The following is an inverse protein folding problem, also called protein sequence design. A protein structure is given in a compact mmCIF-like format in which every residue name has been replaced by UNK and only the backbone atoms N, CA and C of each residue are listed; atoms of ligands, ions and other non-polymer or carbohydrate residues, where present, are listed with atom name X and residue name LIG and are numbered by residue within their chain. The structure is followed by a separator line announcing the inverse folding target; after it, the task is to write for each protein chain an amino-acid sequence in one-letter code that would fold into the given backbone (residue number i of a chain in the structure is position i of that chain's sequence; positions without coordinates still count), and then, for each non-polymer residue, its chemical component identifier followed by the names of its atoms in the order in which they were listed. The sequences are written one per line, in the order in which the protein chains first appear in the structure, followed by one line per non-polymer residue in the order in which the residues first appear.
data_IF_164194065931
#
_entry.id   IF_164194065931
#
_cell.length_a   1.000
_cell.length_b   1.000
_cell.length_c   1.000
_cell.angle_alpha   90.00
_cell.angle_beta   90.00
_cell.angle_gamma   90.00
#
_symmetry.space_group_name_H-M   'P 1'
#
loop_
_entity.id
_entity.type
_entity.pdbx_description
1 polymer ?
#
# COMPACT_ATOMS: atom_id res chain seq x y z
N UNK A 1 -57.57 15.85 -13.35
CA UNK A 1 -55.70 15.94 -12.28
C UNK A 1 -55.17 15.66 -13.91
N UNK A 2 -54.74 16.78 -14.11
CA UNK A 2 -53.74 17.05 -15.61
C UNK A 2 -52.09 16.40 -14.87
N UNK A 3 -52.08 15.18 -16.13
CA UNK A 3 -50.69 14.63 -16.39
C UNK A 3 -49.63 15.88 -16.43
N UNK A 4 -48.72 15.98 -15.43
CA UNK A 4 -47.54 16.56 -15.83
C UNK A 4 -46.42 16.33 -16.51
N UNK A 5 -46.49 16.56 -18.13
CA UNK A 5 -45.80 16.32 -19.25
C UNK A 5 -44.25 16.39 -18.50
N UNK A 6 -43.80 15.49 -18.54
CA UNK A 6 -41.94 15.13 -17.98
C UNK A 6 -40.86 15.92 -18.86
N UNK A 7 -40.16 16.54 -18.22
CA UNK A 7 -38.89 17.36 -18.53
C UNK A 7 -38.69 16.64 -19.93
N UNK A 8 -37.76 17.69 -20.86
CA UNK A 8 -37.19 17.25 -22.06
C UNK A 8 -35.84 16.92 -21.77
N UNK A 9 -35.85 15.67 -22.81
CA UNK A 9 -34.68 14.78 -22.80
C UNK A 9 -33.66 15.59 -23.53
N UNK A 10 -32.56 15.05 -22.99
CA UNK A 10 -30.93 15.75 -23.88
C UNK A 10 -31.02 14.62 -25.05
N UNK A 11 -30.87 15.33 -26.25
CA UNK A 11 -31.15 15.34 -27.83
C UNK A 11 -29.78 14.15 -28.27
N UNK A 12 -29.12 13.91 -27.31
CA UNK A 12 -27.95 13.54 -27.45
C UNK A 12 -27.79 11.35 -26.98
N UNK A 13 -28.60 10.64 -27.61
CA UNK A 13 -28.79 9.44 -27.52
C UNK A 13 -27.41 8.35 -26.96
N UNK A 14 -27.41 7.68 -25.87
CA UNK A 14 -27.89 7.25 -25.03
C UNK A 14 -28.22 8.17 -23.75
N UNK A 15 -27.86 9.43 -23.81
CA UNK A 15 -27.84 10.43 -22.49
C UNK A 15 -29.59 10.76 -22.16
N UNK A 16 -30.10 10.22 -21.30
CA UNK A 16 -31.30 10.30 -20.61
C UNK A 16 -31.72 11.27 -19.38
N UNK A 17 -30.47 12.19 -19.57
CA UNK A 17 -30.67 13.39 -18.66
C UNK A 17 -31.56 14.63 -19.18
N UNK A 18 -32.65 14.40 -18.08
CA UNK A 18 -33.76 15.73 -17.87
C UNK A 18 -33.46 17.16 -17.63
N UNK A 19 -32.22 17.05 -17.16
CA UNK A 19 -31.90 18.81 -16.75
C UNK A 19 -31.87 19.75 -17.88
N UNK A 20 -31.21 20.72 -17.08
CA UNK A 20 -31.49 21.99 -18.22
C UNK A 20 -30.98 21.93 -19.12
N UNK A 21 -31.32 21.95 -20.78
CA UNK A 21 -31.34 21.71 -21.94
C UNK A 21 -30.01 23.43 -22.58
N UNK A 22 -29.15 22.95 -23.06
CA UNK A 22 -28.96 23.83 -23.86
C UNK A 22 -28.26 23.84 -25.24
N UNK A 23 -29.05 24.52 -26.46
CA UNK A 23 -29.31 24.10 -27.74
C UNK A 23 -29.57 22.86 -27.62
N UNK A 24 -30.56 22.01 -27.26
CA UNK A 24 -30.98 20.80 -27.34
C UNK A 24 -30.41 19.88 -26.56
N UNK A 25 -28.73 19.89 -26.01
CA UNK A 25 -28.45 18.74 -24.87
C UNK A 25 -28.27 19.27 -23.87
N UNK A 26 -28.12 18.40 -22.92
CA UNK A 26 -28.07 19.19 -21.59
C UNK A 26 -26.49 18.95 -21.45
N UNK A 27 -26.72 20.28 -20.37
CA UNK A 27 -25.30 20.97 -19.93
C UNK A 27 -23.64 20.44 -19.97
N UNK A 28 -23.59 19.15 -19.72
CA UNK A 28 -22.59 18.43 -19.56
C UNK A 28 -22.70 17.47 -21.29
N UNK A 29 -23.56 17.32 -21.71
CA UNK A 29 -23.27 16.82 -23.70
C UNK A 29 -22.58 17.71 -23.94
N UNK A 30 -23.65 19.78 -23.83
CA UNK A 30 -22.98 20.76 -24.28
C UNK A 30 -21.63 20.98 -24.31
N UNK A 31 -21.49 20.60 -23.24
CA UNK A 31 -19.84 21.34 -23.01
C UNK A 31 -18.65 20.62 -23.38
N UNK A 32 -19.12 19.12 -23.81
CA UNK A 32 -18.36 18.45 -23.72
C UNK A 32 -18.21 18.42 -25.50
N UNK A 33 -18.88 18.41 -25.87
CA UNK A 33 -19.40 18.95 -27.60
C UNK A 33 -18.15 19.75 -28.16
N UNK A 34 -18.16 20.97 -27.24
CA UNK A 34 -18.04 22.64 -27.39
C UNK A 34 -16.26 22.19 -27.22
N UNK A 35 -15.62 21.30 -25.68
CA UNK A 35 -14.65 21.13 -25.79
C UNK A 35 -13.61 20.19 -26.82
N UNK A 36 -13.75 19.48 -27.11
CA UNK A 36 -13.82 18.16 -28.08
C UNK A 36 -13.80 18.47 -29.58
N UNK A 37 -14.92 19.42 -29.81
CA UNK A 37 -15.78 19.11 -31.02
C UNK A 37 -15.85 17.80 -31.72
N UNK A 38 -16.42 16.81 -31.18
CA UNK A 38 -16.95 15.47 -31.40
C UNK A 38 -18.13 15.65 -30.58
N UNK A 39 -18.95 14.41 -31.63
CA UNK A 39 -20.16 13.96 -30.95
C UNK A 39 -20.11 13.54 -29.74
N UNK A 40 -21.01 14.44 -28.84
CA UNK A 40 -21.31 13.98 -27.31
C UNK A 40 -21.84 12.36 -26.76
N UNK A 41 -22.24 12.25 -27.84
CA UNK A 41 -22.58 11.05 -27.83
C UNK A 41 -21.56 9.43 -27.68
N UNK A 42 -20.33 9.95 -28.17
CA UNK A 42 -18.69 9.58 -27.84
C UNK A 42 -18.55 9.72 -26.49
N UNK A 43 -19.24 10.69 -25.66
CA UNK A 43 -18.58 10.60 -24.40
C UNK A 43 -18.28 9.78 -23.18
N UNK A 44 -17.34 9.31 -22.26
CA UNK A 44 -17.29 8.26 -21.97
C UNK A 44 -17.99 7.78 -20.82
N UNK A 45 -18.90 8.66 -20.26
CA UNK A 45 -19.86 8.18 -19.40
C UNK A 45 -21.49 7.87 -20.49
N UNK A 46 -21.54 7.94 -21.06
CA UNK A 46 -22.38 7.49 -21.97
C UNK A 46 -22.30 6.30 -22.81
N UNK A 47 -21.07 5.64 -22.48
CA UNK A 47 -21.04 4.29 -23.20
C UNK A 47 -21.62 3.45 -22.54
N UNK A 48 -22.63 2.30 -23.10
CA UNK A 48 -23.01 1.30 -23.20
C UNK A 48 -22.74 0.86 -22.03
N UNK A 49 -22.69 0.23 -20.67
CA UNK A 49 -22.05 -0.88 -20.01
C UNK A 49 -22.84 -2.16 -19.96
N UNK A 50 -21.42 -2.79 -20.28
CA UNK A 50 -22.10 -4.63 -20.49
C UNK A 50 -22.58 -5.02 -18.89
N UNK A 51 -23.77 -5.55 -19.06
CA UNK A 51 -24.19 -6.16 -17.83
C UNK A 51 -23.92 -6.91 -16.38
N UNK A 52 -21.99 -7.85 -17.80
CA UNK A 52 -21.59 -8.56 -17.09
C UNK A 52 -20.24 -8.10 -17.37
N UNK A 53 -19.08 -9.01 -16.97
CA UNK A 53 -17.77 -8.58 -17.16
C UNK A 53 -17.50 -9.09 -18.71
N UNK A 54 -16.70 -8.50 -19.41
CA UNK A 54 -16.34 -9.09 -21.20
C UNK A 54 -15.33 -9.65 -21.21
N UNK A 55 -14.13 -10.66 -20.16
CA UNK A 55 -13.41 -11.58 -20.07
C UNK A 55 -14.18 -12.67 -20.21
N UNK A 56 -13.63 -13.61 -20.94
CA UNK A 56 -13.85 -15.20 -21.31
C UNK A 56 -12.81 -15.38 -20.73
N UNK A 57 -12.76 -16.55 -19.78
CA UNK A 57 -11.57 -17.32 -19.35
C UNK A 57 -12.32 -19.14 -19.71
N UNK A 58 -11.18 -19.82 -20.12
CA UNK A 58 -11.36 -21.10 -20.94
C UNK A 58 -12.65 -21.36 -21.57
N UNK A 59 -13.20 -20.19 -22.74
CA UNK A 59 -14.53 -20.09 -23.68
C UNK A 59 -15.70 -19.24 -22.74
N UNK A 60 -15.75 -20.00 -21.70
CA UNK A 60 -16.67 -19.16 -20.44
C UNK A 60 -16.95 -17.53 -20.45
N UNK A 61 -17.85 -16.95 -20.85
CA UNK A 61 -17.56 -15.38 -20.44
C UNK A 61 -18.24 -15.38 -18.66
N UNK A 62 -17.18 -14.54 -17.72
CA UNK A 62 -16.87 -14.10 -16.64
C UNK A 62 -18.71 -13.70 -16.23
N UNK A 63 -19.64 -13.96 -15.50
CA UNK A 63 -20.63 -13.69 -15.38
C UNK A 63 -20.56 -12.06 -14.43
N UNK A 64 -19.43 -12.02 -14.00
CA UNK A 64 -19.27 -10.84 -12.32
C UNK A 64 -20.05 -9.94 -13.28
N UNK A 65 -20.26 -9.22 -11.87
CA UNK A 65 -21.24 -7.71 -12.44
C UNK A 65 -19.74 -6.66 -12.64
N UNK A 66 -19.94 -5.76 -13.80
CA UNK A 66 -19.11 -5.08 -14.05
C UNK A 66 -19.02 -3.73 -13.20
N UNK A 67 -17.13 -3.92 -12.54
CA UNK A 67 -17.33 -2.79 -11.66
C UNK A 67 -16.52 -1.60 -12.31
N UNK A 68 -15.92 -1.69 -13.36
CA UNK A 68 -15.12 -0.61 -14.23
C UNK A 68 -15.71 -0.53 -15.13
N UNK A 69 -16.62 0.39 -15.45
CA UNK A 69 -17.40 0.96 -16.22
C UNK A 69 -16.85 1.24 -17.63
N UNK A 70 -15.84 1.84 -17.39
CA UNK A 70 -14.92 1.85 -18.78
C UNK A 70 -14.29 0.93 -19.92
N UNK A 71 -14.03 0.07 -18.63
CA UNK A 71 -13.65 -1.42 -19.14
C UNK A 71 -14.12 -2.48 -19.39
N UNK A 72 -15.33 -1.95 -19.12
CA UNK A 72 -16.55 -3.66 -18.74
C UNK A 72 -16.01 -4.49 -18.07
N UNK A 73 -15.18 -4.15 -16.93
CA UNK A 73 -14.56 -5.55 -16.19
C UNK A 73 -15.41 -5.39 -14.81
N UNK A 74 -15.52 -6.67 -14.15
CA UNK A 74 -15.81 -6.64 -13.36
C UNK A 74 -14.34 -6.40 -12.11
N UNK A 75 -14.72 -6.10 -10.48
CA UNK A 75 -13.42 -6.38 -9.58
C UNK A 75 -12.25 -7.07 -9.91
N UNK A 76 -12.76 -8.51 -9.89
CA UNK A 76 -11.65 -9.58 -9.60
C UNK A 76 -10.69 -8.94 -11.28
N UNK A 77 -11.13 -9.21 -12.35
CA UNK A 77 -10.42 -9.05 -13.99
C UNK A 77 -9.81 -7.60 -13.96
N UNK A 78 -10.61 -6.20 -13.26
CA UNK A 78 -9.76 -5.18 -13.61
C UNK A 78 -8.72 -4.94 -12.03
N UNK A 79 -8.68 -5.46 -11.44
CA UNK A 79 -7.38 -5.93 -10.06
C UNK A 79 -6.59 -7.06 -10.89
N UNK A 80 -6.61 -8.06 -11.57
CA UNK A 80 -5.88 -9.02 -12.26
C UNK A 80 -4.89 -7.83 -13.27
N UNK A 81 -6.10 -6.79 -14.49
CA UNK A 81 -5.25 -6.17 -15.14
C UNK A 81 -4.47 -5.41 -14.64
N UNK A 82 -4.66 -4.88 -12.93
CA UNK A 82 -3.85 -3.82 -12.61
C UNK A 82 -2.13 -3.96 -12.07
N UNK A 83 -2.92 -5.80 -12.10
CA UNK A 83 -1.22 -6.20 -11.13
C UNK A 83 -0.48 -6.79 -12.53
N UNK A 84 -1.18 -8.03 -13.76
CA UNK A 84 -0.52 -8.34 -14.25
C UNK A 84 -0.49 -7.84 -15.61
N UNK A 85 -0.97 -7.01 -16.25
CA UNK A 85 -1.21 -6.72 -17.12
C UNK A 85 -2.63 -7.20 -18.27
N UNK A 86 -2.38 -8.60 -18.01
CA UNK A 86 -4.39 -9.16 -18.98
C UNK A 86 -4.77 -9.79 -17.75
N UNK A 87 -6.47 -9.11 -17.98
CA UNK A 87 -7.64 -9.48 -17.04
C UNK A 87 -7.55 -11.03 -17.05
N UNK A 88 -7.29 -11.53 -18.42
CA UNK A 88 -7.76 -13.00 -17.75
C UNK A 88 -6.45 -13.60 -17.34
N UNK A 89 -5.12 -13.41 -16.98
CA UNK A 89 -4.00 -14.18 -16.51
C UNK A 89 -4.59 -14.81 -14.82
N UNK A 90 -4.38 -15.87 -15.25
CA UNK A 90 -4.66 -16.87 -14.03
C UNK A 90 -3.53 -17.17 -13.57
N UNK A 91 -2.60 -16.81 -12.73
CA UNK A 91 -1.75 -16.79 -12.17
C UNK A 91 -1.85 -17.71 -11.02
N UNK A 92 -1.90 -19.32 -11.33
CA UNK A 92 -2.18 -20.41 -10.68
C UNK A 92 -1.23 -20.78 -10.14
N UNK A 93 0.07 -20.54 -9.02
CA UNK A 93 0.76 -21.67 -8.14
C UNK A 93 0.44 -23.00 -8.03
N UNK A 94 1.09 -23.76 -8.46
CA UNK A 94 0.62 -25.44 -8.73
C UNK A 94 0.26 -25.45 -7.27
N UNK A 95 -0.38 -26.45 -6.88
CA UNK A 95 -0.43 -26.87 -5.36
C UNK A 95 0.58 -27.53 -4.56
N UNK A 96 1.34 -27.09 -3.92
CA UNK A 96 2.46 -27.50 -2.93
C UNK A 96 3.83 -26.59 -3.60
N UNK A 97 3.65 -25.80 -4.42
CA UNK A 97 4.61 -25.53 -5.47
C UNK A 97 5.78 -24.36 -4.28
N UNK A 98 4.85 -23.51 -3.75
CA UNK A 98 5.63 -22.97 -2.93
C UNK A 98 6.15 -23.80 -1.66
N UNK A 99 5.69 -24.59 -1.00
CA UNK A 99 6.15 -25.65 -0.18
C UNK A 99 7.74 -26.38 -0.61
N UNK A 100 7.75 -26.51 -2.09
CA UNK A 100 8.87 -27.15 -3.27
C UNK A 100 9.73 -26.02 -2.72
N UNK A 101 9.59 -25.08 -3.10
CA UNK A 101 10.09 -24.08 -3.10
C UNK A 101 11.03 -23.53 -1.68
N UNK A 102 10.21 -23.48 -0.79
CA UNK A 102 10.32 -23.63 0.19
C UNK A 102 11.61 -24.95 0.97
N UNK A 103 11.85 -26.03 0.33
CA UNK A 103 12.52 -26.94 0.96
C UNK A 103 13.91 -26.78 0.25
N UNK A 104 13.68 -26.39 -0.64
CA UNK A 104 14.68 -25.57 -1.49
C UNK A 104 15.89 -24.58 -1.34
N UNK A 105 14.85 -24.09 -0.88
CA UNK A 105 15.61 -22.34 0.12
C UNK A 105 16.51 -23.05 1.30
N UNK A 106 16.03 -24.03 2.00
CA UNK A 106 16.12 -24.41 3.06
C UNK A 106 17.46 -25.23 3.15
N UNK A 107 18.28 -25.53 1.65
CA UNK A 107 19.31 -26.36 1.18
C UNK A 107 20.27 -25.52 0.39
N UNK A 108 19.58 -23.78 0.27
CA UNK A 108 20.25 -23.21 -0.51
C UNK A 108 21.98 -23.00 -0.47
N UNK A 109 22.47 -23.21 -1.08
CA UNK A 109 24.54 -22.96 -1.43
C UNK A 109 24.65 -21.60 -1.61
N UNK A 110 23.48 -20.80 -2.51
CA UNK A 110 24.25 -19.48 -2.85
C UNK A 110 23.72 -18.08 -2.10
N UNK A 111 24.27 -16.62 -1.97
CA UNK A 111 24.09 -15.64 -1.17
C UNK A 111 22.89 -15.04 -2.25
N UNK A 112 22.30 -15.25 -3.09
CA UNK A 112 21.40 -14.08 -3.70
C UNK A 112 20.21 -14.85 -3.32
N UNK A 113 19.36 -13.46 -2.95
CA UNK A 113 18.30 -13.38 -2.02
C UNK A 113 17.03 -14.53 -3.15
N UNK A 114 16.45 -15.11 -2.51
CA UNK A 114 15.16 -16.40 -2.83
C UNK A 114 14.11 -15.71 -2.72
N UNK A 115 12.97 -15.52 -3.51
CA UNK A 115 11.81 -15.04 -3.61
C UNK A 115 11.07 -15.88 -3.80
N UNK A 116 10.03 -16.43 -2.94
CA UNK A 116 8.62 -17.52 -3.69
C UNK A 116 7.77 -17.04 -4.85
N UNK A 117 7.48 -17.53 -6.11
CA UNK A 117 6.64 -17.01 -7.15
C UNK A 117 5.87 -16.16 -6.34
N UNK A 118 5.12 -15.44 -6.88
CA UNK A 118 4.00 -14.37 -6.46
C UNK A 118 4.12 -13.29 -5.03
N UNK A 119 5.24 -13.73 -4.63
CA UNK A 119 5.69 -13.23 -2.99
C UNK A 119 6.14 -12.05 -3.14
N UNK A 120 6.53 -11.40 -4.72
CA UNK A 120 7.33 -10.33 -4.23
C UNK A 120 6.64 -8.78 -3.96
N UNK A 121 7.37 -8.35 -3.37
CA UNK A 121 6.79 -7.25 -2.96
C UNK A 121 5.76 -7.19 -1.51
N UNK A 122 5.61 -8.44 -1.14
CA UNK A 122 4.84 -8.69 0.00
C UNK A 122 5.11 -9.87 1.15
N UNK A 123 6.25 -10.63 0.55
CA UNK A 123 6.06 -12.00 1.31
C UNK A 123 5.33 -13.11 1.58
N UNK A 124 5.62 -14.52 1.88
CA UNK A 124 4.87 -15.59 1.66
C UNK A 124 4.11 -16.06 2.77
N UNK A 125 3.47 -16.97 2.86
CA UNK A 125 3.01 -17.48 3.54
C UNK A 125 2.38 -19.20 3.65
N UNK A 126 2.56 -19.77 4.46
CA UNK A 126 3.05 -21.40 3.74
C UNK A 126 2.07 -21.86 5.23
N UNK A 127 1.17 -22.98 5.16
CA UNK A 127 1.03 -24.21 5.57
C UNK A 127 2.35 -24.77 6.41
N UNK A 128 2.40 -25.29 7.70
CA UNK A 128 3.45 -26.20 8.03
C UNK A 128 3.31 -26.56 9.47
N UNK A 129 3.18 -27.78 9.96
CA UNK A 129 3.01 -28.43 10.89
C UNK A 129 1.79 -28.44 11.77
N UNK A 130 0.65 -28.38 10.88
CA UNK A 130 -1.01 -27.69 10.76
C UNK A 130 -0.63 -26.04 11.06
N UNK A 131 0.09 -25.51 10.96
CA UNK A 131 -0.10 -24.03 11.41
C UNK A 131 0.21 -22.92 9.95
N UNK A 132 -0.18 -21.84 10.20
CA UNK A 132 0.10 -21.06 8.64
C UNK A 132 0.94 -20.10 9.77
N UNK A 133 1.99 -20.21 8.86
CA UNK A 133 3.57 -19.52 9.11
C UNK A 133 3.89 -18.79 8.11
N UNK A 134 5.03 -17.72 8.47
CA UNK A 134 5.86 -17.01 7.22
C UNK A 134 6.64 -17.71 6.73
N UNK A 135 6.75 -18.03 5.19
CA UNK A 135 7.54 -18.89 4.53
C UNK A 135 9.18 -19.02 4.89
N UNK A 136 9.91 -17.36 5.39
CA UNK A 136 11.11 -17.40 6.44
C UNK A 136 10.84 -18.60 7.45
N UNK A 137 10.26 -18.25 8.28
CA UNK A 137 9.85 -19.32 9.80
C UNK A 137 9.90 -20.68 8.91
N UNK A 138 9.30 -21.34 7.87
CA UNK A 138 9.21 -22.60 7.61
C UNK A 138 10.34 -22.88 6.77
N UNK A 139 11.12 -22.09 6.11
CA UNK A 139 12.47 -22.31 5.67
C UNK A 139 13.53 -23.06 6.70
N UNK A 140 13.73 -21.81 8.22
CA UNK A 140 14.07 -21.87 8.97
C UNK A 140 14.21 -23.52 10.06
N UNK A 141 12.18 -24.05 9.96
CA UNK A 141 11.85 -24.99 10.32
C UNK A 141 12.90 -25.92 9.74
N UNK A 142 12.63 -26.23 8.64
CA UNK A 142 12.86 -27.24 7.81
C UNK A 142 14.47 -28.00 7.88
N UNK A 143 15.13 -26.54 8.16
CA UNK A 143 16.84 -26.59 8.05
C UNK A 143 17.35 -26.96 9.31
N UNK A 144 16.63 -26.25 10.58
CA UNK A 144 17.19 -26.35 12.01
C UNK A 144 16.42 -26.60 13.10
N UNK A 145 14.84 -26.52 12.85
CA UNK A 145 13.42 -26.88 13.78
C UNK A 145 13.32 -26.12 14.16
N UNK A 146 11.91 -25.97 15.09
CA UNK A 146 11.44 -25.05 16.05
C UNK A 146 11.91 -24.19 16.50
N UNK A 147 12.15 -22.57 16.43
CA UNK A 147 13.29 -21.90 16.99
C UNK A 147 12.37 -21.66 18.82
N UNK A 148 11.31 -22.16 18.56
CA UNK A 148 10.10 -21.72 19.74
C UNK A 148 9.29 -20.73 19.70
N UNK A 149 8.19 -20.53 20.38
CA UNK A 149 7.56 -19.53 20.66
C UNK A 149 8.01 -17.98 20.49
N UNK A 150 8.81 -17.74 21.20
CA UNK A 150 9.69 -15.77 21.65
C UNK A 150 10.47 -15.73 20.93
N UNK A 151 10.63 -16.35 19.64
CA UNK A 151 11.83 -16.43 18.74
C UNK A 151 11.24 -16.30 17.04
N UNK A 152 11.61 -14.68 16.58
CA UNK A 152 11.58 -14.31 15.10
C UNK A 152 12.62 -14.59 14.50
N UNK A 153 12.38 -15.19 13.51
CA UNK A 153 12.82 -15.26 12.23
C UNK A 153 13.21 -14.26 11.40
N UNK A 154 14.56 -13.67 11.49
CA UNK A 154 14.90 -12.39 10.82
C UNK A 154 15.81 -12.58 9.48
N UNK A 155 15.62 -11.49 9.53
CA UNK A 155 16.61 -11.30 8.13
C UNK A 155 18.01 -10.27 8.10
N UNK A 156 19.33 -11.01 7.57
CA UNK A 156 20.79 -10.10 7.35
C UNK A 156 20.59 -9.49 6.14
N UNK A 157 20.29 -9.59 5.10
CA UNK A 157 19.90 -9.38 3.94
C UNK A 157 19.13 -7.76 3.93
N UNK A 158 19.22 -6.28 2.96
CA UNK A 158 18.49 -5.48 3.20
C UNK A 158 17.68 -5.86 2.10
N UNK A 159 17.18 -6.68 1.86
CA UNK A 159 15.56 -6.78 0.97
C UNK A 159 14.83 -7.59 2.06
N UNK A 160 15.22 -7.73 3.79
CA UNK A 160 14.63 -7.84 4.30
C UNK A 160 13.51 -7.72 4.95
N UNK A 161 13.85 -6.01 5.16
CA UNK A 161 12.40 -5.07 5.67
C UNK A 161 11.39 -5.09 4.30
N UNK A 162 10.72 -6.05 4.70
CA UNK A 162 9.33 -5.73 3.74
C UNK A 162 9.10 -5.16 2.15
N UNK A 163 9.44 -5.32 1.12
CA UNK A 163 9.68 -5.69 0.11
C UNK A 163 10.29 -6.46 -1.19
N UNK A 164 11.10 -7.73 -0.60
CA UNK A 164 11.37 -8.74 -1.22
C UNK A 164 11.12 -9.99 -0.88
N UNK A 165 10.92 -10.50 0.19
CA UNK A 165 9.79 -11.61 0.25
C UNK A 165 11.24 -12.52 0.39
N UNK A 166 12.81 -12.69 0.51
CA UNK A 166 13.65 -13.06 0.85
C UNK A 166 12.87 -14.73 1.62
N UNK A 167 13.73 -15.98 1.09
CA UNK A 167 13.80 -16.96 2.20
C UNK A 167 14.55 -17.84 2.16
N UNK A 168 15.27 -17.24 1.65
CA UNK A 168 16.99 -18.04 1.49
C UNK A 168 17.65 -18.29 2.78
N UNK A 169 17.79 -19.72 3.39
CA UNK A 169 18.46 -19.84 4.61
C UNK A 169 19.36 -18.81 5.17
N UNK A 170 20.37 -18.48 4.37
CA UNK A 170 22.16 -18.24 4.25
C UNK A 170 21.52 -16.76 4.89
N UNK A 171 20.57 -16.04 4.60
CA UNK A 171 19.88 -14.85 5.11
C UNK A 171 19.37 -14.49 5.67
N UNK A 172 18.95 -15.95 6.86
CA UNK A 172 18.02 -15.96 7.99
C UNK A 172 18.76 -16.18 9.55
N UNK A 173 18.34 -15.23 10.21
CA UNK A 173 18.96 -15.73 12.11
C UNK A 173 17.68 -16.19 12.51
N UNK A 174 17.84 -16.44 14.21
CA UNK A 174 16.90 -16.52 14.88
C UNK A 174 17.36 -15.63 15.83
N UNK A 175 16.46 -15.21 16.49
CA UNK A 175 16.77 -14.00 17.79
C UNK A 175 15.29 -13.49 18.49
N UNK A 176 15.85 -13.25 19.53
CA UNK A 176 14.72 -12.20 20.30
C UNK A 176 14.03 -11.34 19.34
N UNK A 177 12.37 -10.94 19.93
CA UNK A 177 12.15 -9.63 19.10
C UNK A 177 12.75 -8.69 20.42
N UNK A 178 12.84 -8.68 21.33
CA UNK A 178 13.85 -7.35 21.79
C UNK A 178 15.39 -7.31 21.69
N UNK A 179 15.71 -8.03 20.98
CA UNK A 179 17.29 -7.86 20.15
C UNK A 179 17.06 -7.70 19.04
N UNK A 180 15.75 -8.35 17.99
CA UNK A 180 15.11 -6.98 16.61
C UNK A 180 15.23 -5.71 17.02
N UNK A 181 14.71 -5.10 17.82
CA UNK A 181 14.72 -4.02 18.42
C UNK A 181 15.73 -3.14 18.71
N UNK A 182 16.46 -3.96 19.04
CA UNK A 182 17.85 -3.04 19.66
C UNK A 182 18.90 -2.91 18.20
N UNK A 183 19.10 -4.26 16.88
CA UNK A 183 19.46 -3.65 15.93
C UNK A 183 18.76 -2.83 14.90
N UNK A 184 17.38 -2.75 15.13
CA UNK A 184 16.94 -1.60 14.30
C UNK A 184 17.39 -0.51 14.58
N UNK A 185 17.45 -0.22 15.95
CA UNK A 185 17.89 1.35 16.77
C UNK A 185 19.52 1.30 16.01
N UNK A 186 20.47 0.40 16.93
CA UNK A 186 21.98 0.46 15.86
C UNK A 186 21.52 0.83 14.34
N UNK A 187 20.95 -0.03 13.72
CA UNK A 187 21.04 0.25 11.96
C UNK A 187 20.42 1.46 11.84
N UNK A 188 20.02 2.32 12.77
CA UNK A 188 19.56 3.88 12.79
C UNK A 188 17.92 3.81 11.92
N UNK A 189 17.34 2.70 11.77
CA UNK A 189 16.38 2.33 11.35
C UNK A 189 15.30 2.35 11.97
N UNK A 190 14.94 2.73 12.99
CA UNK A 190 13.74 3.20 13.60
C UNK A 190 13.63 4.57 13.05
N UNK A 191 12.05 4.61 13.04
CA UNK A 191 11.46 6.27 12.58
C UNK A 191 11.10 6.57 14.28
N UNK A 192 12.09 7.73 14.00
CA UNK A 192 12.63 8.71 15.43
C UNK A 192 12.82 9.76 14.64
N UNK A 193 11.88 10.71 15.87
CA UNK A 193 12.42 12.35 15.21
C UNK A 193 11.86 12.87 13.88
N UNK A 194 12.57 13.39 13.26
CA UNK A 194 11.84 14.28 11.83
C UNK A 194 11.43 12.67 11.03
N UNK A 195 11.50 11.36 10.99
CA UNK A 195 10.92 10.47 9.72
C UNK A 195 9.87 9.81 10.67
N UNK A 196 9.26 10.47 11.74
CA UNK A 196 7.96 10.33 11.99
C UNK A 196 6.63 10.85 11.44
N UNK A 197 6.24 9.85 10.39
CA UNK A 197 5.30 10.64 9.39
C UNK A 197 3.86 12.11 10.24
N UNK A 198 4.46 11.84 11.40
CA UNK A 198 3.35 13.04 12.28
C UNK A 198 4.16 13.94 13.28
N UNK A 199 5.69 14.22 12.80
CA UNK A 199 6.86 14.81 13.30
C UNK A 199 6.53 16.15 12.96
N UNK A 200 6.39 17.14 13.50
CA UNK A 200 6.48 18.92 13.72
C UNK A 200 7.52 19.50 13.39
N UNK A 201 8.66 18.63 14.12
CA UNK A 201 9.88 19.32 14.64
C UNK A 201 11.08 18.80 13.92
N UNK A 202 12.45 19.46 13.66
CA UNK A 202 13.27 18.36 12.55
C UNK A 202 14.68 18.33 13.61
N UNK A 203 15.23 17.67 14.01
CA UNK A 203 16.58 17.87 14.30
C UNK A 203 17.00 18.95 14.56
N UNK A 204 16.87 20.46 13.63
CA UNK A 204 17.45 21.21 13.76
C UNK A 204 16.86 22.22 14.29
N UNK A 205 15.83 21.90 14.49
CA UNK A 205 14.88 22.81 15.23
C UNK A 205 14.86 22.40 16.78
N UNK A 206 14.86 20.74 17.17
CA UNK A 206 15.40 20.74 18.30
C UNK A 206 16.89 21.39 18.84
N UNK A 207 17.81 21.46 18.05
CA UNK A 207 19.09 21.91 18.64
C UNK A 207 18.92 23.14 18.73
N UNK A 208 17.95 24.42 17.75
CA UNK A 208 18.01 25.61 18.07
C UNK A 208 17.13 25.67 19.28
N UNK A 209 15.87 25.47 19.79
CA UNK A 209 15.45 25.48 20.36
C UNK A 209 16.12 24.99 22.01
N UNK A 210 16.53 24.36 21.89
CA UNK A 210 17.99 23.94 23.59
C UNK A 210 18.87 25.06 23.17
N UNK A 211 19.59 25.20 22.30
CA UNK A 211 20.22 26.65 22.21
C UNK A 211 19.93 27.64 23.08
N UNK A 212 18.38 28.02 22.14
CA UNK A 212 17.97 29.41 22.16
C UNK A 212 17.40 29.60 23.77
N UNK A 213 17.22 28.47 24.25
CA UNK A 213 16.31 28.15 25.51
C UNK A 213 17.54 28.25 26.85
N UNK A 214 18.83 28.25 26.35
CA UNK A 214 20.57 27.74 27.22
C UNK A 214 20.45 29.05 28.13
N UNK A 215 20.19 30.75 26.63
CA UNK A 215 20.50 32.32 27.53
C UNK A 215 19.50 32.35 28.72
N UNK A 216 18.08 31.64 28.54
CA UNK A 216 17.05 31.86 29.88
C UNK A 216 16.43 33.36 29.11
N UNK A 217 17.15 33.79 28.16
CA UNK A 217 16.20 35.03 27.60
C UNK A 217 14.56 34.96 26.81
N UNK A 218 14.27 33.76 26.56
CA UNK A 218 13.75 33.43 25.67
C UNK A 218 12.64 32.41 26.73
N UNK A 219 11.35 32.62 26.78
CA UNK A 219 10.19 31.92 27.45
C UNK A 219 10.16 30.66 26.68
N UNK A 220 9.83 29.23 27.48
CA UNK A 220 9.46 28.22 26.54
C UNK A 220 7.57 28.26 25.49
N UNK A 221 6.99 29.15 26.26
CA UNK A 221 6.06 29.31 25.33
C UNK A 221 6.14 30.18 23.88
N UNK A 222 7.42 31.04 24.45
CA UNK A 222 7.89 31.71 23.22
C UNK A 222 8.26 30.96 22.04
N UNK A 223 8.70 30.24 22.45
CA UNK A 223 9.35 28.88 21.14
C UNK A 223 8.60 27.79 20.78
N UNK A 224 7.25 27.39 21.74
CA UNK A 224 6.46 26.98 21.45
C UNK A 224 5.70 27.36 20.68
N UNK A 225 5.23 28.60 19.96
CA UNK A 225 4.41 29.20 19.38
C UNK A 225 4.89 29.51 18.04
N UNK A 226 6.30 29.92 18.57
CA UNK A 226 6.98 29.87 16.77
C UNK A 226 7.66 28.71 16.18
N UNK A 227 7.46 27.55 17.39
CA UNK A 227 7.63 26.40 16.14
C UNK A 227 6.38 25.31 16.11
N UNK A 228 4.84 26.33 16.23
CA UNK A 228 3.66 25.57 15.98
C UNK A 228 3.51 24.42 16.92
N UNK A 229 4.40 24.07 18.43
CA UNK A 229 3.93 23.19 19.06
C UNK A 229 3.65 23.70 20.61
N UNK A 230 2.75 22.66 21.46
CA UNK A 230 2.57 22.99 22.92
C UNK A 230 4.09 22.94 23.53
N UNK A 231 4.03 24.28 24.80
CA UNK A 231 4.92 24.66 25.48
C UNK A 231 5.27 23.55 26.40
N UNK A 232 4.48 22.54 26.71
CA UNK A 232 4.72 21.00 27.13
C UNK A 232 6.21 20.12 26.22
N UNK A 233 5.69 20.15 24.98
CA UNK A 233 6.86 19.72 24.28
C UNK A 233 7.91 20.11 24.11
N UNK A 234 8.05 21.62 24.42
CA UNK A 234 9.06 22.71 24.67
C UNK A 234 9.78 21.87 25.60
N UNK A 235 9.35 22.12 27.03
CA UNK A 235 9.71 21.61 28.29
C UNK A 235 10.14 20.34 28.18
N UNK A 236 9.56 19.15 27.42
CA UNK A 236 9.94 17.70 27.50
C UNK A 236 11.29 17.80 26.21
N UNK A 237 11.44 18.59 25.28
CA UNK A 237 12.31 18.66 24.86
C UNK A 237 13.82 19.69 25.26
N UNK A 238 13.83 20.37 26.30
CA UNK A 238 14.72 21.22 27.05
C UNK A 238 14.83 19.92 28.21
N UNK A 239 13.82 19.33 29.04
CA UNK A 239 14.21 18.25 30.04
C UNK A 239 15.20 17.11 29.52
N UNK A 240 15.06 16.82 28.11
CA UNK A 240 15.43 15.83 27.31
C UNK A 240 15.01 14.59 27.98
N UNK A 241 13.47 14.70 28.00
CA UNK A 241 12.64 13.37 28.21
C UNK A 241 12.04 13.30 26.33
N UNK A 242 11.60 14.23 25.35
CA UNK A 242 11.93 13.77 24.14
C UNK A 242 13.09 14.75 23.40
N UNK A 243 13.23 13.86 22.45
CA UNK A 243 14.54 14.00 21.54
C UNK A 243 15.60 13.53 22.26
N UNK A 244 15.86 12.33 23.70
CA UNK A 244 17.10 12.17 24.49
C UNK A 244 18.23 12.30 23.74
N UNK A 245 18.41 11.16 22.56
CA UNK A 245 19.05 10.84 22.06
C UNK A 245 19.73 11.71 20.86
N UNK A 246 19.27 12.71 21.02
CA UNK A 246 19.60 13.59 19.92
C UNK A 246 20.69 14.74 20.61
N UNK A 247 21.88 14.63 20.19
CA UNK A 247 22.85 15.53 20.52
C UNK A 247 22.51 17.18 20.39
N UNK A 248 23.30 18.18 20.65
CA UNK A 248 23.28 19.50 20.75
C UNK A 248 24.33 20.10 19.92
#
# INVERSE_FOLDING_TARGET
MAQRTGAPLCGTPPCTNTGRLVGGRCEACYRYARRHGVDPATRPGLRPVPASCTVTEDGVRCSGAVANRLRGLCKKHDTRRRRHGDPAAKTRTTPGAVMAFLRDAAHAATDNCLVPPGAEGRGALARYAGKRRTAARVVWMLRHGDPGADVSVLHRCNGGSGTNGCVNIRHLYADTPAQNSRDMVEAERSNRGEDRPDAKLTEDDVRAIRRRYVPRVVTQQRLADEYGVDQTTVSAIIRREKWAWLAD
#
